data_IF_187659641379
#
_entry.id   IF_187659641379
#
_cell.length_a   1.000
_cell.length_b   1.000
_cell.length_c   1.000
_cell.angle_alpha   90.00
_cell.angle_beta   90.00
_cell.angle_gamma   90.00
#
_symmetry.space_group_name_H-M   'P 1'
#
loop_
_entity.id
_entity.type
_entity.pdbx_description
1 polymer ?
#
# COMPACT_ATOMS: atom_id res chain seq x y z
N UNK A 1 -50.58 -41.82 22.25
CA UNK A 1 -49.96 -43.08 21.88
C UNK A 1 -49.90 -43.15 20.47
N UNK A 2 -49.19 -43.42 19.35
CA UNK A 2 -48.90 -43.59 17.87
C UNK A 2 -49.06 -42.37 17.23
N UNK A 3 -47.75 -41.34 16.72
CA UNK A 3 -46.69 -42.02 16.23
C UNK A 3 -47.26 -42.41 14.44
N UNK A 4 -47.37 -41.56 13.96
CA UNK A 4 -47.78 -41.23 12.61
C UNK A 4 -46.60 -40.78 11.40
N UNK A 5 -46.07 -41.94 10.98
CA UNK A 5 -44.89 -42.46 10.40
C UNK A 5 -45.12 -42.09 8.78
N UNK A 6 -43.49 -42.32 7.92
CA UNK A 6 -43.69 -41.37 6.86
C UNK A 6 -43.82 -42.19 5.59
N UNK A 7 -44.00 -41.07 4.46
CA UNK A 7 -43.57 -41.27 3.38
C UNK A 7 -44.71 -41.36 2.25
N UNK A 8 -44.27 -40.52 1.22
CA UNK A 8 -44.03 -40.56 -0.38
C UNK A 8 -43.64 -39.50 -1.04
N UNK A 9 -42.66 -39.70 -1.59
CA UNK A 9 -42.33 -38.54 -2.93
C UNK A 9 -42.77 -38.46 -3.90
N UNK A 10 -42.79 -37.21 -4.73
CA UNK A 10 -42.88 -36.72 -6.06
C UNK A 10 -41.51 -35.81 -6.40
N UNK A 11 -40.56 -36.78 -7.31
CA UNK A 11 -39.62 -36.15 -8.09
C UNK A 11 -40.15 -35.33 -9.28
N UNK A 12 -39.74 -34.10 -9.68
CA UNK A 12 -39.41 -33.54 -11.17
C UNK A 12 -38.30 -32.74 -11.03
N UNK A 13 -37.27 -33.65 -11.85
CA UNK A 13 -36.10 -33.13 -12.76
C UNK A 13 -36.80 -32.95 -13.85
N UNK A 14 -36.02 -31.37 -14.26
CA UNK A 14 -36.36 -30.88 -15.58
C UNK A 14 -35.60 -29.99 -15.61
N UNK A 15 -34.46 -30.68 -16.16
CA UNK A 15 -33.37 -30.29 -17.34
C UNK A 15 -33.45 -28.46 -17.74
N UNK A 16 -31.41 -28.46 -17.72
CA UNK A 16 -30.99 -27.17 -17.98
C UNK A 16 -31.19 -26.81 -19.66
N UNK A 17 -31.91 -24.93 -19.51
CA UNK A 17 -31.37 -24.28 -20.35
C UNK A 17 -30.44 -23.29 -20.03
N UNK A 18 -29.20 -23.26 -20.95
CA UNK A 18 -28.18 -21.96 -21.42
C UNK A 18 -29.22 -21.39 -22.10
N UNK A 19 -28.63 -20.04 -21.21
CA UNK A 19 -29.18 -18.13 -21.56
C UNK A 19 -27.95 -17.88 -21.53
N UNK A 20 -27.19 -18.04 -22.76
CA UNK A 20 -26.18 -17.01 -23.49
C UNK A 20 -27.10 -15.66 -23.62
N UNK A 21 -26.47 -14.56 -22.43
CA UNK A 21 -26.94 -13.36 -22.43
C UNK A 21 -25.82 -12.27 -22.13
N UNK A 22 -25.32 -11.72 -23.24
CA UNK A 22 -24.82 -10.50 -23.17
C UNK A 22 -25.53 -9.40 -22.63
N UNK A 23 -25.46 -8.62 -21.94
CA UNK A 23 -25.82 -7.65 -21.21
C UNK A 23 -25.04 -7.19 -20.26
N UNK A 24 -23.75 -6.19 -21.35
CA UNK A 24 -23.54 -5.11 -21.16
C UNK A 24 -24.18 -3.72 -21.06
N UNK A 25 -24.67 -3.15 -19.65
CA UNK A 25 -24.88 -2.15 -19.47
C UNK A 25 -25.44 -1.71 -18.14
N UNK A 26 -25.19 -1.04 -17.51
CA UNK A 26 -25.62 0.36 -16.47
C UNK A 26 -26.31 -0.44 -14.73
N UNK A 27 -25.46 -0.72 -13.94
CA UNK A 27 -25.84 -0.03 -12.47
C UNK A 27 -25.12 0.71 -11.27
N UNK A 28 -25.30 1.52 -11.10
CA UNK A 28 -25.45 2.08 -10.16
C UNK A 28 -24.58 2.14 -8.80
N UNK A 29 -23.63 3.13 -8.91
CA UNK A 29 -23.34 3.62 -7.65
C UNK A 29 -23.91 4.37 -7.07
N UNK A 30 -24.26 3.60 -5.99
CA UNK A 30 -25.01 3.91 -4.61
C UNK A 30 -25.36 2.82 -3.85
N UNK A 31 -25.01 1.97 -3.07
CA UNK A 31 -25.38 1.24 -2.33
C UNK A 31 -23.82 0.69 -1.22
N UNK A 32 -24.38 0.84 -0.08
CA UNK A 32 -22.89 0.25 1.21
C UNK A 32 -21.75 -0.52 0.52
N UNK A 33 -20.58 0.05 0.55
CA UNK A 33 -19.35 -0.66 0.04
C UNK A 33 -18.50 -1.92 0.79
N UNK A 34 -19.51 -2.50 1.94
CA UNK A 34 -19.05 -3.65 2.07
C UNK A 34 -19.98 -4.63 0.64
N UNK A 35 -19.14 -4.66 0.05
CA UNK A 35 -19.17 -5.68 -1.38
C UNK A 35 -19.89 -7.18 -0.46
N UNK A 36 -20.47 -7.41 -0.62
CA UNK A 36 -21.03 -8.75 -0.13
C UNK A 36 -19.94 -9.60 -0.71
N UNK A 37 -19.23 -10.68 0.51
CA UNK A 37 -18.16 -11.03 0.31
C UNK A 37 -18.71 -12.44 -1.05
N UNK A 38 -18.82 -12.24 -2.09
CA UNK A 38 -18.99 -13.03 -3.01
C UNK A 38 -17.67 -13.50 -3.08
N UNK A 39 -17.76 -14.61 -2.74
CA UNK A 39 -16.18 -15.61 -3.14
C UNK A 39 -16.19 -15.33 -4.49
N UNK A 40 -15.19 -14.39 -5.30
CA UNK A 40 -14.73 -14.34 -6.84
C UNK A 40 -14.60 -15.82 -7.00
N UNK A 41 -15.62 -16.14 -8.32
CA UNK A 41 -15.10 -17.40 -9.24
C UNK A 41 -13.45 -17.48 -9.54
N UNK A 42 -13.03 -16.31 -9.80
CA UNK A 42 -11.69 -15.39 -10.37
C UNK A 42 -10.93 -15.02 -9.18
N UNK A 43 -9.66 -15.88 -8.72
CA UNK A 43 -8.67 -15.61 -7.59
C UNK A 43 -7.39 -15.25 -8.24
N UNK A 44 -7.10 -14.17 -8.10
CA UNK A 44 -5.18 -14.63 -8.18
C UNK A 44 -4.43 -15.04 -7.39
N UNK A 45 -3.02 -15.23 -8.20
CA UNK A 45 -2.33 -16.17 -7.00
C UNK A 45 -0.87 -15.37 -7.17
N UNK A 46 -0.31 -15.76 -5.95
CA UNK A 46 1.32 -15.22 -6.05
C UNK A 46 1.80 -15.84 -4.94
N UNK A 47 3.42 -15.69 -4.87
CA UNK A 47 4.26 -16.40 -3.72
C UNK A 47 5.14 -15.58 -3.25
N UNK A 48 4.64 -15.61 -2.04
CA UNK A 48 5.43 -15.05 -1.39
C UNK A 48 7.05 -15.16 -1.16
N UNK A 49 7.75 -14.03 -1.30
CA UNK A 49 9.06 -13.73 -1.36
C UNK A 49 9.95 -13.29 -0.68
N UNK A 50 10.18 -13.72 0.23
CA UNK A 50 11.07 -13.26 2.07
C UNK A 50 11.79 -12.53 2.13
N UNK A 51 12.92 -12.14 1.34
CA UNK A 51 14.45 -11.78 0.81
C UNK A 51 13.42 -10.21 0.02
N UNK A 52 12.29 -9.99 -0.11
CA UNK A 52 11.90 -8.96 -0.96
C UNK A 52 10.93 -8.51 0.34
N UNK A 53 10.51 -9.38 1.12
CA UNK A 53 9.03 -8.65 1.70
C UNK A 53 8.16 -8.30 0.93
N UNK A 54 8.03 -9.18 -0.12
CA UNK A 54 6.53 -9.17 -0.98
C UNK A 54 6.31 -10.16 -1.70
N UNK A 55 5.05 -10.12 -2.31
CA UNK A 55 4.05 -11.57 -2.81
C UNK A 55 4.56 -11.14 -4.73
N UNK A 56 4.88 -12.67 -5.12
CA UNK A 56 5.62 -11.81 -6.79
C UNK A 56 3.82 -12.60 -7.71
N UNK A 57 3.53 -12.11 -8.00
CA UNK A 57 1.94 -12.63 -8.62
C UNK A 57 2.43 -13.32 -9.99
N UNK A 58 1.81 -14.47 -10.10
CA UNK A 58 2.30 -15.51 -11.03
C UNK A 58 0.82 -15.99 -11.95
N UNK A 59 -0.71 -15.26 -11.34
CA UNK A 59 -1.70 -15.48 -11.98
C UNK A 59 -2.54 -13.86 -11.71
N UNK A 60 -2.91 -13.34 -12.57
CA UNK A 60 -3.47 -11.81 -12.32
C UNK A 60 -5.36 -12.03 -12.67
N UNK A 61 -6.39 -12.57 -12.23
CA UNK A 61 -7.09 -11.98 -12.24
C UNK A 61 -7.94 -10.81 -12.19
N UNK A 62 -8.84 -10.51 -12.96
CA UNK A 62 -9.64 -8.88 -12.54
C UNK A 62 -8.92 -7.65 -13.01
N UNK A 63 -9.15 -6.52 -12.46
CA UNK A 63 -9.25 -5.40 -13.07
C UNK A 63 -8.01 -4.83 -11.31
N UNK A 64 -8.09 -5.06 -10.45
CA UNK A 64 -7.60 -4.54 -9.38
C UNK A 64 -6.23 -4.59 -9.80
N UNK A 65 -5.19 -5.46 -10.73
CA UNK A 65 -3.99 -5.08 -11.33
C UNK A 65 -4.06 -3.61 -11.81
N UNK A 66 -4.39 -3.44 -12.22
CA UNK A 66 -4.41 -1.94 -12.93
C UNK A 66 -4.21 -0.88 -12.24
N UNK A 67 -4.78 -1.25 -11.25
CA UNK A 67 -4.24 0.16 -9.46
C UNK A 67 -2.96 -0.19 -8.54
N UNK A 68 -2.84 -2.03 -8.66
CA UNK A 68 -2.30 -2.76 -7.31
C UNK A 68 -0.95 -3.32 -8.33
N UNK A 69 -0.12 -3.41 -7.44
CA UNK A 69 1.35 -4.11 -7.46
C UNK A 69 2.24 -3.11 -8.11
N UNK A 70 3.43 -3.33 -7.77
CA UNK A 70 4.66 -2.41 -8.48
C UNK A 70 5.06 -3.74 -10.08
N UNK A 71 5.67 -3.12 -11.24
CA UNK A 71 6.24 -3.92 -12.08
C UNK A 71 7.78 -3.88 -12.41
N UNK A 72 8.34 -4.90 -12.04
CA UNK A 72 9.85 -5.22 -11.92
C UNK A 72 9.68 -6.06 -13.15
N UNK A 73 10.87 -5.96 -13.93
CA UNK A 73 11.50 -7.12 -15.08
C UNK A 73 10.15 -7.60 -15.65
N UNK A 74 9.35 -7.07 -16.05
CA UNK A 74 8.01 -7.61 -16.01
C UNK A 74 7.22 -8.72 -15.14
N UNK A 75 7.97 -8.83 -14.16
CA UNK A 75 6.92 -9.04 -13.00
C UNK A 75 6.19 -8.02 -11.94
N UNK A 76 4.97 -8.49 -11.73
CA UNK A 76 4.31 -7.73 -10.56
C UNK A 76 4.21 -8.19 -9.04
N UNK A 77 4.76 -7.52 -8.39
CA UNK A 77 5.06 -7.74 -6.95
C UNK A 77 4.12 -6.45 -6.17
N UNK A 78 3.52 -7.61 -5.57
CA UNK A 78 2.68 -6.67 -4.35
C UNK A 78 3.38 -6.34 -3.17
N UNK A 79 3.25 -5.48 -2.58
CA UNK A 79 3.62 -5.10 -0.99
C UNK A 79 3.05 -5.91 -0.03
N UNK A 80 3.04 -6.08 1.41
CA UNK A 80 2.18 -7.08 2.48
C UNK A 80 1.46 -6.21 2.20
N UNK A 81 0.71 -4.99 2.25
CA UNK A 81 -0.66 -3.93 2.99
C UNK A 81 -1.50 -4.80 1.01
N UNK A 82 -1.35 -4.17 0.30
CA UNK A 82 -1.77 -4.76 -0.70
C UNK A 82 -1.90 -6.45 -0.44
N UNK A 83 -0.89 -7.36 -0.34
CA UNK A 83 -1.34 -8.43 -0.27
C UNK A 83 -2.03 -9.12 0.98
N UNK A 84 -2.26 -8.53 1.64
CA UNK A 84 -3.36 -8.66 3.09
C UNK A 84 -4.74 -8.23 2.69
N UNK A 85 -4.75 -6.89 1.93
CA UNK A 85 -5.97 -6.24 1.51
C UNK A 85 -7.07 -7.44 0.49
N UNK A 86 -5.64 -8.09 -0.27
CA UNK A 86 -6.80 -8.56 -1.72
C UNK A 86 -6.98 -9.86 -1.05
N UNK A 87 -6.87 -10.67 -0.31
CA UNK A 87 -6.57 -12.11 0.48
C UNK A 87 -8.05 -11.69 1.35
N UNK A 88 -7.80 -10.67 2.54
CA UNK A 88 -9.36 -10.13 2.87
C UNK A 88 -10.58 -9.88 1.66
N UNK A 89 -10.42 -9.74 0.89
CA UNK A 89 -11.44 -9.78 -0.36
C UNK A 89 -11.46 -11.02 -0.92
N UNK A 90 -10.81 -12.20 -0.05
CA UNK A 90 -10.99 -13.05 -1.34
C UNK A 90 -10.82 -13.13 -2.69
N UNK A 91 -9.66 -12.15 -3.05
CA UNK A 91 -9.52 -11.94 -4.12
C UNK A 91 -7.90 -12.43 -4.84
N UNK A 92 -6.99 -13.23 -3.50
CA UNK A 92 -5.41 -13.46 -3.82
C UNK A 92 -5.52 -14.66 -2.82
N UNK A 93 -5.11 -15.41 -3.72
CA UNK A 93 -4.09 -16.72 -2.60
C UNK A 93 -2.74 -16.70 -3.22
N UNK A 94 -1.99 -16.71 -1.86
CA UNK A 94 -0.61 -16.52 -1.70
C UNK A 94 0.13 -18.28 -1.01
N UNK A 95 0.88 -18.59 -2.03
CA UNK A 95 1.66 -19.70 -2.01
C UNK A 95 3.05 -19.47 -1.08
N UNK A 96 3.43 -20.42 -0.40
CA UNK A 96 4.94 -20.03 0.20
C UNK A 96 6.25 -20.43 -0.59
N UNK A 97 7.05 -20.78 -0.52
CA UNK A 97 8.57 -21.08 -1.65
C UNK A 97 8.24 -22.27 -1.53
N UNK A 98 7.68 -23.54 -0.67
CA UNK A 98 7.10 -24.72 -1.21
C UNK A 98 6.15 -24.80 -1.92
N UNK A 99 5.29 -23.96 -2.33
CA UNK A 99 3.58 -24.14 -3.06
C UNK A 99 2.85 -24.51 -2.04
N UNK A 100 3.05 -23.96 -0.78
CA UNK A 100 2.18 -24.49 0.04
C UNK A 100 1.67 -22.79 0.36
N UNK A 101 -0.20 -22.99 0.51
CA UNK A 101 -0.82 -22.13 0.57
C UNK A 101 -1.08 -21.13 1.91
N UNK A 102 -0.05 -19.68 2.07
CA UNK A 102 -0.30 -19.22 3.61
C UNK A 102 -1.51 -18.71 4.10
N UNK A 103 -1.62 -18.92 5.57
CA UNK A 103 -2.93 -18.46 6.15
C UNK A 103 -2.59 -17.42 6.39
N UNK A 104 -3.86 -16.80 6.26
CA UNK A 104 -4.24 -14.98 6.66
C UNK A 104 -3.22 -14.82 8.04
N UNK A 105 -3.02 -15.77 9.56
CA UNK A 105 -2.25 -15.91 9.86
C UNK A 105 -0.44 -15.15 9.85
N UNK A 106 -0.31 -16.11 9.04
CA UNK A 106 1.17 -16.43 8.96
C UNK A 106 1.70 -15.17 7.91
N UNK A 107 0.61 -14.81 7.30
CA UNK A 107 0.38 -13.07 6.65
C UNK A 107 0.86 -12.06 7.11
N UNK A 108 -0.01 -12.13 8.40
CA UNK A 108 -0.01 -11.15 9.84
C UNK A 108 1.35 -10.51 10.74
N UNK A 109 1.83 -12.17 10.70
CA UNK A 109 3.16 -12.44 11.36
C UNK A 109 4.45 -12.10 10.40
N UNK A 110 4.15 -12.03 9.11
CA UNK A 110 5.02 -11.46 8.12
C UNK A 110 4.81 -10.01 8.08
N UNK A 111 3.73 -9.31 8.63
CA UNK A 111 3.60 -7.67 8.81
C UNK A 111 4.22 -7.48 10.12
N UNK A 112 4.24 -8.18 11.31
CA UNK A 112 4.68 -8.09 12.31
C UNK A 112 6.43 -7.88 12.14
N UNK A 113 6.89 -8.48 11.42
CA UNK A 113 8.31 -8.56 11.32
C UNK A 113 9.34 -7.70 11.29
N UNK A 114 8.75 -6.72 10.58
CA UNK A 114 8.95 -5.42 9.97
C UNK A 114 9.49 -5.02 9.47
N UNK A 115 10.17 -5.95 7.85
CA UNK A 115 11.19 -6.57 7.30
C UNK A 115 10.41 -5.49 6.06
N UNK A 116 9.17 -5.62 6.07
CA UNK A 116 7.74 -5.00 4.97
C UNK A 116 7.81 -3.62 4.63
N UNK A 117 8.43 -2.74 5.66
CA UNK A 117 8.44 -1.69 5.36
C UNK A 117 7.20 -1.15 5.88
N UNK A 118 5.91 -2.00 6.20
CA UNK A 118 4.37 -1.87 6.62
C UNK A 118 4.15 -2.25 7.85
N UNK A 119 3.63 -1.28 8.78
CA UNK A 119 3.24 -1.54 10.52
C UNK A 119 1.42 -1.58 10.37
N UNK A 120 0.78 -1.83 11.17
CA UNK A 120 -0.21 -2.32 11.57
C UNK A 120 -1.13 -0.81 11.36
N UNK A 121 -1.08 0.21 11.50
CA UNK A 121 -1.35 1.11 11.23
C UNK A 121 -2.07 1.45 10.00
N UNK A 122 -0.38 1.64 9.29
CA UNK A 122 -0.38 2.10 7.55
C UNK A 122 -0.94 1.17 6.79
N UNK A 123 -1.17 -0.48 7.29
CA UNK A 123 -1.77 -1.60 6.64
C UNK A 123 -3.61 -1.18 6.96
N UNK A 124 -3.80 -0.62 8.27
CA UNK A 124 -5.43 0.11 8.35
C UNK A 124 -5.75 0.94 7.10
N UNK A 125 -5.10 2.11 7.69
CA UNK A 125 -4.74 3.17 6.48
C UNK A 125 -5.09 2.91 5.13
N UNK A 126 -4.00 1.97 4.64
CA UNK A 126 -4.01 1.83 3.29
C UNK A 126 -5.44 0.94 3.12
N UNK A 127 -5.74 -0.03 3.71
CA UNK A 127 -7.36 -1.19 3.90
C UNK A 127 -8.28 0.24 3.47
N UNK A 128 -8.60 1.53 4.54
CA UNK A 128 -9.63 1.93 4.62
C UNK A 128 -9.72 2.80 2.78
N UNK A 129 -8.45 3.41 2.80
CA UNK A 129 -8.49 4.46 1.48
C UNK A 129 -8.71 3.33 0.10
N UNK A 130 -8.18 2.26 0.07
CA UNK A 130 -8.76 1.12 -0.77
C UNK A 130 -10.31 0.86 -0.79
N UNK A 131 -11.04 0.82 0.35
CA UNK A 131 -12.28 0.30 0.44
C UNK A 131 -12.82 1.59 0.09
N UNK A 132 -12.41 2.87 -0.23
CA UNK A 132 -13.23 3.71 -0.93
C UNK A 132 -12.97 4.26 -2.33
N UNK A 133 -12.09 3.08 -2.32
CA UNK A 133 -11.55 3.49 -4.59
C UNK A 133 -10.76 3.81 -4.38
N UNK A 134 -9.78 4.52 -3.60
CA UNK A 134 -8.34 5.21 -4.03
C UNK A 134 -7.90 4.48 -4.79
N UNK A 135 -6.84 4.78 -5.37
CA UNK A 135 -5.35 4.29 -5.71
C UNK A 135 -4.16 5.10 -4.76
N UNK A 136 -3.59 4.21 -4.10
CA UNK A 136 -2.58 3.93 -3.30
C UNK A 136 -1.55 3.66 -3.63
N UNK A 137 -0.72 4.15 -3.57
CA UNK A 137 1.05 3.99 -3.51
C UNK A 137 1.85 3.80 -2.73
N UNK A 138 3.17 3.23 -2.52
CA UNK A 138 3.77 3.67 -1.87
C UNK A 138 4.62 4.84 -2.12
N UNK A 139 4.93 6.07 -1.23
CA UNK A 139 5.96 7.18 -1.21
C UNK A 139 7.68 6.76 -1.70
N UNK A 140 7.88 7.17 -2.94
CA UNK A 140 9.35 7.26 -3.74
C UNK A 140 9.07 5.76 -4.18
N UNK A 141 8.37 5.24 -4.34
CA UNK A 141 8.51 3.71 -4.88
C UNK A 141 7.66 4.05 -6.46
N UNK A 142 8.16 3.95 -7.73
CA UNK A 142 7.35 3.84 -8.87
C UNK A 142 7.08 2.60 -8.86
N UNK A 143 5.45 3.01 -9.54
CA UNK A 143 4.86 1.66 -10.54
C UNK A 143 5.63 0.99 -11.24
N UNK A 144 6.30 1.39 -12.17
CA UNK A 144 6.89 0.92 -13.27
C UNK A 144 8.55 1.61 -13.49
N UNK A 145 9.40 0.94 -13.34
CA UNK A 145 10.46 1.19 -14.33
C UNK A 145 10.88 0.39 -15.36
N UNK A 146 10.55 1.43 -16.74
CA UNK A 146 10.71 0.59 -17.71
C UNK A 146 12.43 0.55 -17.98
N UNK A 147 12.40 -0.63 -18.61
CA UNK A 147 14.03 -1.46 -18.36
C UNK A 147 15.01 -0.56 -19.08
N UNK A 148 15.72 0.16 -17.76
CA UNK A 148 16.84 1.11 -18.09
C UNK A 148 17.68 0.13 -17.53
N UNK A 149 19.14 -0.17 -18.28
CA UNK A 149 19.71 -1.37 -17.56
C UNK A 149 20.48 -0.39 -16.23
N UNK A 150 20.22 -1.31 -15.21
CA UNK A 150 21.04 -1.01 -13.37
C UNK A 150 22.34 -1.03 -14.00
N UNK A 151 22.91 -0.59 -14.22
CA UNK A 151 24.56 -0.34 -13.90
C UNK A 151 24.46 -0.18 -12.63
N UNK A 152 24.82 -1.39 -11.56
CA UNK A 152 24.77 -1.47 -10.66
C UNK A 152 26.09 -0.21 -10.24
N UNK A 153 25.77 0.73 -10.06
CA UNK A 153 26.30 2.23 -9.31
C UNK A 153 26.12 1.99 -7.86
N UNK A 154 27.02 0.87 -7.11
CA UNK A 154 26.98 1.64 -5.58
C UNK A 154 26.72 3.20 -5.71
N UNK A 155 25.89 3.71 -4.79
CA UNK A 155 26.06 4.63 -4.61
C UNK A 155 27.44 5.31 -3.25
N UNK A 156 28.51 5.28 -3.88
CA UNK A 156 29.47 5.40 -3.12
C UNK A 156 29.53 6.81 -3.57
N UNK A 157 29.44 8.10 -3.23
CA UNK A 157 29.79 9.16 -3.27
C UNK A 157 31.35 9.58 -3.62
N UNK A 158 31.49 9.45 -4.84
CA UNK A 158 32.97 9.98 -5.49
C UNK A 158 33.96 10.12 -4.84
N UNK A 159 34.64 10.74 -5.98
CA UNK A 159 36.31 10.92 -5.95
C UNK A 159 37.33 10.31 -6.93
N UNK A 160 37.36 10.95 -7.63
CA UNK A 160 38.98 10.47 -8.41
C UNK A 160 39.98 10.83 -7.89
N UNK A 161 41.35 9.64 -8.11
CA UNK A 161 43.10 10.64 -7.62
C UNK A 161 43.13 11.80 -7.67
N UNK A 162 43.87 11.92 -6.87
CA UNK A 162 45.42 11.27 -6.27
C UNK A 162 45.85 12.51 -5.11
N UNK A 163 46.88 11.70 -4.47
CA UNK A 163 47.97 12.21 -3.47
C UNK A 163 48.18 11.85 -2.39
N UNK A 164 49.30 11.24 -1.63
CA UNK A 164 49.96 10.58 -1.21
C UNK A 164 50.20 11.90 0.38
N UNK A 165 50.30 11.02 1.98
CA UNK A 165 50.93 11.39 2.75
C UNK A 165 50.24 11.43 3.69
N UNK A 166 49.95 10.71 4.41
CA UNK A 166 50.01 9.82 6.21
C UNK A 166 51.01 11.84 6.91
N UNK A 167 50.12 11.95 7.90
CA UNK A 167 50.24 12.15 9.63
C UNK A 167 49.24 12.14 10.26
N UNK A 168 49.08 10.75 11.70
CA UNK A 168 48.40 10.71 12.69
C UNK A 168 48.20 12.10 13.07
N UNK A 169 47.19 12.87 13.40
CA UNK A 169 46.49 13.42 14.49
C UNK A 169 45.20 12.44 15.09
N UNK A 170 45.09 12.51 16.60
CA UNK A 170 43.82 11.95 17.22
C UNK A 170 42.57 12.64 17.31
N UNK A 171 41.51 11.59 16.98
CA UNK A 171 40.41 12.40 16.97
C UNK A 171 39.80 12.73 18.20
N UNK A 172 39.56 14.55 18.60
CA UNK A 172 39.05 14.78 20.02
C UNK A 172 37.76 15.55 19.53
N UNK A 173 37.35 14.28 18.84
CA UNK A 173 35.74 14.45 18.38
C UNK A 173 34.69 14.36 19.33
N UNK A 174 34.59 14.88 20.32
CA UNK A 174 32.85 15.06 20.79
C UNK A 174 31.74 15.89 20.43
N UNK A 175 32.45 15.99 19.12
CA UNK A 175 31.42 16.79 18.49
C UNK A 175 30.89 16.21 16.99
N UNK A 176 31.34 15.00 16.45
CA UNK A 176 31.21 13.96 15.58
C UNK A 176 29.46 13.30 15.85
N UNK A 177 29.23 12.80 16.87
CA UNK A 177 27.76 11.95 17.45
C UNK A 177 26.47 13.52 17.51
N UNK A 178 26.97 14.52 17.70
CA UNK A 178 26.06 15.57 17.18
C UNK A 178 25.24 15.45 15.74
N UNK A 179 26.34 16.04 15.21
CA UNK A 179 26.18 16.24 13.68
C UNK A 179 25.66 14.97 13.25
N UNK A 180 26.03 13.83 13.11
CA UNK A 180 25.18 12.41 12.81
C UNK A 180 23.98 12.61 13.14
N UNK A 181 23.86 13.30 14.64
CA UNK A 181 22.42 12.95 15.26
C UNK A 181 21.42 14.22 14.43
N UNK A 182 22.15 15.02 14.21
CA UNK A 182 21.21 16.35 12.80
C UNK A 182 21.31 15.78 11.64
N UNK A 183 21.88 15.26 10.67
CA UNK A 183 21.85 14.70 9.94
C UNK A 183 21.11 12.95 10.16
N UNK A 184 21.16 12.69 10.78
CA UNK A 184 19.83 11.60 11.23
C UNK A 184 18.54 12.27 11.67
N UNK A 185 17.67 13.64 10.41
CA UNK A 185 16.69 13.61 10.41
C UNK A 185 15.71 12.92 10.84
N UNK A 186 15.79 11.92 12.14
CA UNK A 186 14.51 11.78 12.35
C UNK A 186 13.43 13.02 12.32
N UNK A 187 12.93 13.34 11.58
CA UNK A 187 11.45 14.09 11.30
C UNK A 187 10.50 13.27 11.56
N UNK A 188 9.94 12.96 12.81
CA UNK A 188 8.73 12.18 13.29
C UNK A 188 7.00 11.90 12.11
N UNK A 189 7.58 13.20 10.74
CA UNK A 189 7.01 12.91 9.82
C UNK A 189 7.53 12.78 8.90
N UNK A 190 7.46 11.40 8.19
CA UNK A 190 7.78 10.62 7.33
C UNK A 190 6.21 10.38 6.12
N UNK A 191 6.66 10.41 4.19
CA UNK A 191 5.51 10.45 3.34
C UNK A 191 5.62 9.11 3.75
N UNK A 192 4.12 8.30 3.51
CA UNK A 192 4.05 6.87 3.55
C UNK A 192 3.56 6.49 2.10
N UNK A 193 1.98 7.03 2.03
CA UNK A 193 1.72 6.85 0.29
C UNK A 193 1.44 8.10 -0.56
N UNK A 194 1.11 8.06 -1.32
CA UNK A 194 0.67 8.73 -2.72
C UNK A 194 -0.88 8.73 -3.11
N UNK A 195 -1.49 9.04 -3.05
CA UNK A 195 -2.82 8.86 -2.96
C UNK A 195 -3.99 9.69 -4.26
N UNK A 196 -4.26 8.68 -5.14
CA UNK A 196 -4.89 9.28 -6.29
C UNK A 196 -6.32 9.11 -6.05
N UNK A 197 -7.18 9.81 -6.06
CA UNK A 197 -9.06 9.66 -7.11
C UNK A 197 -9.09 8.42 -7.76
N UNK A 198 -10.51 7.85 -7.47
CA UNK A 198 -10.98 6.45 -7.68
C UNK A 198 -10.95 6.92 -9.80
N UNK A 199 -10.05 6.13 -10.19
CA UNK A 199 -9.95 6.41 -11.56
C UNK A 199 -9.87 5.07 -12.75
N UNK A 200 -10.60 5.40 -13.42
CA UNK A 200 -11.14 4.14 -14.05
C UNK A 200 -9.42 3.83 -15.37
N UNK A 201 -9.43 4.81 -15.52
CA UNK A 201 -7.71 5.17 -16.74
C UNK A 201 -6.50 5.71 -15.93
N UNK A 202 -6.34 5.11 -14.61
CA UNK A 202 -5.13 5.63 -14.38
C UNK A 202 -4.30 4.52 -14.84
N UNK A 203 -2.72 4.77 -15.35
CA UNK A 203 -1.78 4.42 -15.68
C UNK A 203 -0.89 4.30 -14.56
N UNK A 204 -0.14 3.19 -14.25
CA UNK A 204 1.07 2.64 -13.76
C UNK A 204 2.50 3.24 -14.23
N UNK A 205 2.45 3.29 -15.59
CA UNK A 205 3.36 4.20 -16.21
C UNK A 205 3.42 5.72 -16.74
N UNK A 206 2.60 6.45 -16.07
CA UNK A 206 2.30 7.66 -15.89
C UNK A 206 1.29 7.86 -14.90
N UNK A 207 1.48 7.59 -13.34
CA UNK A 207 0.47 7.68 -12.36
C UNK A 207 -0.02 9.61 -12.54
N UNK A 208 0.63 10.57 -13.27
CA UNK A 208 0.22 11.51 -12.61
C UNK A 208 0.48 12.61 -11.72
N UNK A 209 0.44 13.57 -10.98
CA UNK A 209 0.46 14.08 -9.65
C UNK A 209 -0.83 13.08 -8.64
N UNK A 210 -0.32 12.54 -7.57
CA UNK A 210 -1.25 12.43 -6.25
C UNK A 210 -2.47 13.66 -6.05
N UNK A 211 -3.27 13.18 -5.60
CA UNK A 211 -4.46 14.10 -4.96
C UNK A 211 -4.00 14.47 -3.79
N UNK A 212 -3.26 13.64 -3.01
CA UNK A 212 -2.40 13.86 -2.01
C UNK A 212 -1.53 13.15 -1.25
N UNK A 213 -0.38 13.64 -0.55
CA UNK A 213 0.32 12.79 -0.52
C UNK A 213 0.60 12.06 1.49
N UNK A 214 -0.12 11.22 1.51
CA UNK A 214 -0.37 10.75 3.39
C UNK A 214 1.20 10.71 4.06
N UNK A 215 0.75 11.31 5.30
CA UNK A 215 2.21 11.68 5.87
C UNK A 215 1.71 10.76 7.40
N UNK A 216 3.22 9.98 7.99
CA UNK A 216 2.96 9.17 9.29
C UNK A 216 3.21 10.11 10.43
N UNK A 217 2.39 10.21 11.28
CA UNK A 217 3.29 11.10 12.72
C UNK A 217 2.64 9.80 14.00
N UNK A 218 4.24 9.31 14.16
CA UNK A 218 4.16 8.30 15.36
C UNK A 218 3.56 8.39 16.88
N UNK A 219 3.72 9.83 17.42
CA UNK A 219 3.40 9.53 18.84
C UNK A 219 2.88 10.74 18.82
N UNK A 220 3.12 11.98 18.60
CA UNK A 220 2.44 13.66 18.56
C UNK A 220 1.91 14.01 17.17
N UNK A 221 0.94 14.93 17.34
CA UNK A 221 0.74 15.57 16.04
C UNK A 221 1.85 16.64 16.02
N UNK A 222 2.07 16.91 14.47
CA UNK A 222 3.24 17.56 14.06
C UNK A 222 3.32 18.97 14.44
N UNK A 223 4.62 19.47 15.10
CA UNK A 223 4.60 20.70 15.30
C UNK A 223 4.70 21.52 14.46
N UNK A 224 4.14 22.82 14.35
CA UNK A 224 4.07 24.15 14.01
C UNK A 224 5.20 24.49 12.87
N UNK A 225 6.61 23.97 13.30
CA UNK A 225 7.75 24.06 12.57
C UNK A 225 7.81 23.03 11.64
N UNK A 226 7.60 22.09 12.06
CA UNK A 226 7.23 20.89 10.88
C UNK A 226 6.48 20.96 9.89
N UNK A 227 5.61 21.20 10.09
CA UNK A 227 4.22 21.56 9.52
C UNK A 227 5.25 22.80 8.05
N UNK A 228 5.33 24.17 8.80
CA UNK A 228 5.95 24.94 7.88
C UNK A 228 7.18 24.63 7.18
N UNK A 229 8.19 23.67 7.71
CA UNK A 229 8.81 22.85 7.05
C UNK A 229 8.56 22.45 5.35
N UNK A 230 7.48 21.73 5.99
CA UNK A 230 6.88 20.60 4.90
C UNK A 230 6.14 21.58 3.83
N UNK A 231 5.56 22.40 4.43
CA UNK A 231 4.62 22.88 3.15
C UNK A 231 5.87 24.00 2.28
N UNK A 232 7.01 24.29 2.93
CA UNK A 232 8.04 24.93 2.04
C UNK A 232 8.55 23.96 1.08
N UNK A 233 8.88 22.48 1.31
CA UNK A 233 9.38 21.79 0.91
C UNK A 233 7.98 21.03 -0.61
N UNK A 234 7.53 21.07 0.07
CA UNK A 234 6.29 20.04 -0.65
C UNK A 234 5.47 21.61 -1.94
N UNK A 235 5.45 21.11 -3.27
CA UNK A 235 4.72 21.86 -4.03
C UNK A 235 3.16 22.11 -4.10
N UNK A 236 2.31 22.28 -4.95
CA UNK A 236 1.24 22.16 -4.85
C UNK A 236 0.25 21.27 -4.36
N UNK A 237 0.71 20.17 -4.11
CA UNK A 237 0.09 19.18 -3.91
C UNK A 237 -0.23 18.61 -2.29
N UNK A 238 -1.11 18.59 -2.14
CA UNK A 238 -1.61 18.57 -0.69
C UNK A 238 -1.16 17.37 0.32
N UNK A 239 -0.80 17.96 1.29
CA UNK A 239 -0.57 16.81 2.12
C UNK A 239 -1.46 16.44 3.42
N UNK A 240 -1.78 15.08 3.89
CA UNK A 240 -2.44 14.77 5.12
C UNK A 240 -1.36 14.05 5.84
N UNK A 241 -2.10 14.32 7.36
CA UNK A 241 -1.60 12.85 8.32
C UNK A 241 -2.80 12.33 8.91
N UNK A 242 -2.49 11.11 9.17
CA UNK A 242 -3.43 9.82 9.78
C UNK A 242 -3.53 9.71 11.24
N UNK A 243 -4.27 9.29 11.92
CA UNK A 243 -4.57 8.96 12.92
C UNK A 243 -5.34 7.01 13.06
N UNK A 244 -5.16 6.27 13.81
CA UNK A 244 -5.63 5.19 13.31
C UNK A 244 -5.67 4.92 15.15
N UNK A 245 -7.19 5.15 15.61
CA UNK A 245 -7.33 4.69 16.96
C UNK A 245 -8.76 3.35 17.02
N UNK A 246 -8.77 2.68 17.69
CA UNK A 246 -9.48 1.60 17.90
C UNK A 246 -10.36 0.58 16.38
N UNK A 247 -9.23 0.86 15.17
CA UNK A 247 -9.77 0.52 14.22
C UNK A 247 -10.73 1.75 12.97
N UNK A 248 -10.60 3.04 13.68
CA UNK A 248 -10.88 3.65 13.02
C UNK A 248 -9.68 4.92 12.67
N UNK A 249 -9.79 4.87 11.11
CA UNK A 249 -8.69 5.62 10.46
C UNK A 249 -9.60 7.53 10.47
N UNK A 250 -8.67 8.42 10.86
CA UNK A 250 -8.69 9.72 11.28
C UNK A 250 -8.14 10.52 9.82
N UNK A 251 -8.19 11.03 9.32
CA UNK A 251 -7.36 12.02 8.28
C UNK A 251 -7.18 13.91 8.53
N UNK A 252 -6.27 14.43 8.82
CA UNK A 252 -6.22 15.83 9.17
C UNK A 252 -5.10 16.47 8.31
N UNK A 253 -5.67 17.36 8.25
CA UNK A 253 -4.65 18.93 7.22
C UNK A 253 -4.66 20.06 8.30
N UNK A 254 -4.50 20.62 7.92
CA UNK A 254 -3.32 22.23 8.87
C UNK A 254 -3.19 23.23 7.49
N UNK A 255 -4.46 24.20 7.95
CA UNK A 255 -4.25 25.17 7.17
C UNK A 255 -3.63 26.96 7.97
N UNK A 256 -3.40 27.37 7.30
CA UNK A 256 -3.01 28.73 8.32
C UNK A 256 -4.09 29.48 7.63
N UNK A 257 -4.39 29.96 8.71
CA UNK A 257 -6.04 30.92 8.55
C UNK A 257 -5.51 32.34 9.24
N UNK A 258 -5.71 33.73 9.03
CA UNK A 258 -5.19 34.78 9.75
C UNK A 258 -7.01 35.40 10.05
N UNK A 259 -7.04 35.33 11.29
CA UNK A 259 -8.47 36.26 12.22
C UNK A 259 -8.35 37.42 11.59
N UNK A 260 -9.72 38.26 11.25
CA UNK A 260 -9.70 39.43 11.12
C UNK A 260 -9.43 40.38 12.32
N UNK A 261 -8.69 41.12 12.69
CA UNK A 261 -8.55 42.04 13.59
C UNK A 261 -9.85 42.97 14.02
N UNK A 262 -10.47 42.97 14.50
CA UNK A 262 -11.83 44.09 14.94
C UNK A 262 -11.64 45.10 15.16
N UNK A 263 -11.81 46.48 14.49
CA UNK A 263 -11.14 47.77 15.20
C UNK A 263 -11.24 48.07 16.81
#
# INVERSE_FOLDING_TARGET
>A
MGSDDWGSCSDNEVYLQDRNGDDDEEDCYSSGFLSKLQFRKDFSKARWVDDLAMAEVVEKKGKMWVTMGIVRNGNTYCSIEETLFLIEIGALHVLDGNDIHLSLKELYEKLSNGKSGCYWELFEVYKHLKSLGYVVGRHGIPWSVKGQQIKSGTCSLEGSQESNEMLEVEPKDKNSVIELFNNMQITDVSPAFNVYLPNSKFRKSSPGDPSFVLYISRCSPPSRVEIEALERKHGAIPFKFFHVENGRVSFFSFAKTELPILP
#
